data_IF_968587703531
#
_entry.id   IF_968587703531
#
_cell.length_a   1.000
_cell.length_b   1.000
_cell.length_c   1.000
_cell.angle_alpha   90.00
_cell.angle_beta   90.00
_cell.angle_gamma   90.00
#
_symmetry.space_group_name_H-M   'P 1'
#
loop_
_entity.id
_entity.type
_entity.pdbx_description
1 polymer ?
#
# COMPACT_ATOMS: atom_id res chain seq x y z
N UNK A 1 -18.79 12.53 0.97
CA UNK A 1 -18.12 12.14 2.67
C UNK A 1 -17.92 10.69 2.88
N UNK A 2 -18.29 9.42 2.22
CA UNK A 2 -18.33 8.20 2.58
C UNK A 2 -16.91 7.20 2.63
N UNK A 3 -16.24 7.91 1.48
CA UNK A 3 -14.61 7.47 1.18
C UNK A 3 -13.61 8.58 1.93
N UNK A 4 -14.09 9.26 2.54
CA UNK A 4 -13.24 10.21 3.48
C UNK A 4 -13.20 9.27 4.94
N UNK A 5 -14.54 8.91 5.61
CA UNK A 5 -14.27 8.53 6.70
C UNK A 5 -13.56 6.95 6.04
N UNK A 6 -14.00 6.34 5.46
CA UNK A 6 -13.01 5.22 4.99
C UNK A 6 -11.86 4.96 4.94
N UNK A 7 -10.89 6.21 4.57
CA UNK A 7 -9.46 6.10 4.53
C UNK A 7 -9.02 6.66 6.33
N UNK A 8 -9.80 7.43 6.68
CA UNK A 8 -9.16 7.91 7.97
C UNK A 8 -9.33 6.24 8.67
N UNK A 9 -10.42 5.54 8.74
CA UNK A 9 -10.16 4.33 9.72
C UNK A 9 -8.92 3.41 8.93
N UNK A 10 -8.84 3.44 7.97
CA UNK A 10 -7.46 2.67 7.34
C UNK A 10 -6.35 3.16 7.80
N UNK A 11 -6.17 4.76 7.98
CA UNK A 11 -4.85 5.78 8.78
C UNK A 11 -4.64 5.92 9.87
N UNK A 12 -6.12 5.50 10.82
CA UNK A 12 -6.07 4.76 12.43
C UNK A 12 -5.07 3.54 12.45
N UNK A 13 -5.45 2.60 11.50
CA UNK A 13 -5.22 1.22 11.76
C UNK A 13 -3.58 1.40 11.44
N UNK A 14 -3.23 1.85 10.48
CA UNK A 14 -2.17 1.70 10.09
C UNK A 14 -0.67 2.66 11.06
N UNK A 15 -1.73 3.68 12.16
CA UNK A 15 -0.91 4.39 12.97
C UNK A 15 -0.87 3.03 14.60
N UNK A 16 -1.98 2.39 14.31
CA UNK A 16 -2.28 1.79 15.84
C UNK A 16 -1.06 0.39 15.38
N UNK A 17 -0.70 0.07 14.11
CA UNK A 17 0.51 -0.89 13.96
C UNK A 17 1.52 -0.73 15.17
N UNK A 18 2.03 -1.98 15.64
CA UNK A 18 3.38 -1.72 16.80
C UNK A 18 4.60 -1.50 15.59
N UNK A 19 5.61 -0.51 16.27
CA UNK A 19 6.78 -0.17 15.51
C UNK A 19 7.71 -2.43 15.00
N UNK A 20 7.35 -3.05 15.93
CA UNK A 20 7.96 -4.22 15.95
C UNK A 20 7.61 -4.54 14.80
N UNK A 21 6.58 -5.08 14.71
CA UNK A 21 6.04 -5.41 12.57
C UNK A 21 6.44 -4.76 12.04
N UNK A 22 6.65 -3.62 11.70
CA UNK A 22 7.07 -2.41 10.84
C UNK A 22 8.59 -2.96 10.78
N UNK A 23 9.77 -3.70 11.92
CA UNK A 23 10.87 -3.87 11.96
C UNK A 23 10.83 -5.07 11.49
N UNK A 24 9.66 -6.19 11.86
CA UNK A 24 10.11 -7.63 11.38
C UNK A 24 9.84 -7.25 10.12
N UNK A 25 8.85 -6.95 9.35
CA UNK A 25 9.02 -6.83 7.77
C UNK A 25 9.87 -6.31 6.97
N UNK A 26 10.34 -5.13 7.52
CA UNK A 26 11.69 -4.55 7.30
C UNK A 26 13.25 -5.38 7.31
N UNK A 27 13.36 -6.20 8.80
CA UNK A 27 14.44 -7.54 8.78
C UNK A 27 14.04 -8.72 8.05
N UNK A 28 12.98 -9.26 7.41
CA UNK A 28 12.71 -10.32 6.78
C UNK A 28 13.85 -10.54 5.42
N UNK A 29 13.93 -11.33 5.02
CA UNK A 29 14.90 -11.43 3.80
C UNK A 29 14.31 -11.75 3.06
N UNK A 30 13.52 -11.99 2.93
CA UNK A 30 12.79 -12.77 1.78
C UNK A 30 11.18 -12.86 2.50
N UNK A 31 10.13 -11.81 2.38
CA UNK A 31 8.96 -11.62 2.00
C UNK A 31 8.13 -12.64 1.30
N UNK A 32 6.91 -12.97 1.64
CA UNK A 32 6.15 -13.62 0.95
C UNK A 32 5.60 -12.82 -0.84
N UNK A 33 5.44 -13.68 -2.00
CA UNK A 33 5.02 -12.58 -3.02
C UNK A 33 3.71 -11.43 -2.99
N UNK A 34 3.16 -11.84 -2.01
CA UNK A 34 1.96 -10.78 -1.34
C UNK A 34 2.45 -9.40 -0.64
N UNK A 35 3.54 -9.67 0.18
CA UNK A 35 3.60 -8.76 0.50
C UNK A 35 4.92 -7.58 -0.40
N UNK A 36 5.49 -8.24 -1.01
CA UNK A 36 6.33 -7.32 -2.49
C UNK A 36 5.35 -7.01 -3.09
N UNK A 37 4.08 -7.46 -3.54
CA UNK A 37 3.30 -7.13 -4.57
C UNK A 37 2.80 -5.18 -3.86
N UNK A 38 2.13 -5.76 -2.43
CA UNK A 38 1.22 -4.65 -1.79
C UNK A 38 2.79 -3.48 -1.58
N UNK A 39 3.77 -3.96 -1.63
CA UNK A 39 4.96 -2.59 -1.78
C UNK A 39 5.28 -2.42 -2.93
N UNK A 40 5.38 -2.66 -3.50
CA UNK A 40 5.92 -2.74 -5.28
C UNK A 40 4.48 -1.24 -5.46
N UNK A 41 3.39 -1.83 -4.94
CA UNK A 41 2.13 -1.30 -5.33
C UNK A 41 2.15 0.33 -4.47
N UNK A 42 2.40 0.21 -3.27
CA UNK A 42 2.34 1.13 -2.55
C UNK A 42 3.87 2.22 -3.00
N UNK A 43 5.40 1.85 -3.34
CA UNK A 43 5.93 2.36 -4.10
C UNK A 43 5.85 3.14 -5.29
N UNK A 44 4.94 1.98 -6.31
CA UNK A 44 4.47 2.32 -7.62
C UNK A 44 3.91 4.08 -7.59
N UNK A 45 2.46 4.06 -6.48
CA UNK A 45 2.20 5.21 -6.42
C UNK A 45 2.89 6.46 -6.08
N UNK A 46 3.67 6.13 -4.75
CA UNK A 46 4.93 7.09 -4.31
C UNK A 46 6.10 7.57 -5.15
N UNK A 47 6.40 6.73 -6.32
CA UNK A 47 7.35 7.22 -7.25
C UNK A 47 6.82 6.70 -8.35
N UNK A 48 6.05 7.01 -9.11
CA UNK A 48 5.87 6.52 -10.59
C UNK A 48 7.03 6.78 -11.39
N UNK A 49 7.47 6.99 -11.35
CA UNK A 49 9.11 7.17 -12.18
C UNK A 49 9.55 6.04 -12.11
N UNK A 50 9.47 4.76 -10.91
CA UNK A 50 10.20 3.86 -11.05
C UNK A 50 9.20 2.58 -11.36
N UNK A 51 9.57 2.27 -12.41
CA UNK A 51 9.27 1.08 -13.25
C UNK A 51 9.07 -0.44 -12.82
N UNK A 52 10.21 -0.81 -12.05
CA UNK A 52 10.63 -2.07 -11.38
C UNK A 52 10.89 -1.78 -10.06
N UNK A 53 10.29 -2.18 -9.33
CA UNK A 53 10.37 -2.76 -7.60
C UNK A 53 10.74 -3.49 -7.34
N UNK A 54 11.59 -3.87 -6.61
CA UNK A 54 12.10 -5.08 -6.01
C UNK A 54 12.63 -4.47 -4.35
N UNK A 55 12.70 -5.85 -3.75
CA UNK A 55 12.94 -6.19 -2.22
C UNK A 55 13.46 -4.71 -1.28
N UNK A 56 14.44 -4.56 -2.51
CA UNK A 56 15.72 -3.93 -1.99
C UNK A 56 15.76 -2.18 -2.00
N UNK A 57 14.21 -2.27 -3.20
CA UNK A 57 13.87 -0.85 -3.14
C UNK A 57 12.84 -0.47 -1.72
N UNK A 58 12.00 -1.30 -1.72
CA UNK A 58 10.82 -1.56 -0.51
C UNK A 58 11.40 -1.65 0.95
N UNK A 59 12.64 -1.93 0.80
CA UNK A 59 13.11 -2.13 1.75
C UNK A 59 14.11 -0.42 2.08
N UNK A 60 14.01 0.32 1.01
CA UNK A 60 14.67 1.44 1.08
C UNK A 60 13.66 2.37 1.02
N UNK A 61 12.42 1.68 0.97
CA UNK A 61 11.66 3.23 0.76
C UNK A 61 10.82 2.78 2.55
N UNK A 62 11.25 1.38 3.30
CA UNK A 62 10.92 1.29 4.61
C UNK A 62 12.34 1.52 5.60
N UNK A 63 12.79 1.97 4.69
CA UNK A 63 14.68 2.55 5.96
C UNK A 63 14.16 3.56 7.13
N UNK A 64 13.34 4.48 6.66
CA UNK A 64 13.25 5.50 7.33
C UNK A 64 12.23 4.92 8.67
N UNK A 65 11.51 5.82 9.89
CA UNK A 65 10.36 5.45 10.46
C UNK A 65 9.43 5.19 10.18
N UNK A 66 8.62 4.30 10.61
CA UNK A 66 7.08 3.90 10.75
C UNK A 66 6.62 5.17 10.12
N UNK A 67 6.47 6.16 11.05
CA UNK A 67 5.99 7.32 11.35
C UNK A 67 6.21 8.32 9.96
N UNK A 68 7.71 8.52 9.26
CA UNK A 68 7.48 9.14 8.01
C UNK A 68 7.27 8.25 6.94
N UNK A 69 7.08 6.95 6.22
CA UNK A 69 6.23 6.14 5.84
C UNK A 69 4.86 6.12 5.53
N UNK A 70 3.93 6.43 6.54
CA UNK A 70 2.76 6.41 7.22
C UNK A 70 2.78 8.32 6.63
N UNK A 71 3.08 8.88 6.78
CA UNK A 71 3.07 10.32 6.33
C UNK A 71 3.61 10.75 4.77
N UNK A 72 4.00 9.94 4.57
CA UNK A 72 4.23 10.06 3.11
C UNK A 72 3.18 9.72 2.54
N UNK A 73 2.26 8.24 2.88
CA UNK A 73 1.44 7.69 2.60
C UNK A 73 0.08 8.67 2.73
N UNK A 74 -0.11 9.11 3.43
CA UNK A 74 -1.19 10.13 4.22
C UNK A 74 -1.17 11.59 3.49
N UNK A 75 0.30 11.72 3.40
CA UNK A 75 0.58 13.29 1.68
C UNK A 75 0.22 12.88 0.92
N UNK A 76 0.18 11.95 0.37
CA UNK A 76 -0.12 11.26 -0.97
C UNK A 76 -1.53 12.06 -1.42
N UNK A 77 -0.98 12.51 -2.76
CA UNK A 77 -2.00 13.40 -3.32
C UNK A 77 -2.53 12.04 -4.62
N UNK A 78 -3.64 10.99 -3.81
CA UNK A 78 -4.53 10.47 -4.33
C UNK A 78 -5.71 10.70 -5.77
N UNK A 79 -5.62 12.09 -5.73
CA UNK A 79 -6.34 12.93 -6.80
C UNK A 79 -5.09 12.56 -8.17
N UNK A 80 -4.20 12.43 -8.03
CA UNK A 80 -3.10 12.70 -9.35
C UNK A 80 -2.62 11.10 -9.57
N UNK A 81 -2.99 9.76 -10.07
CA UNK A 81 -2.72 8.59 -10.06
C UNK A 81 -3.01 8.30 -11.35
N UNK A 82 -2.31 7.91 -12.03
CA UNK A 82 -2.04 7.64 -13.65
C UNK A 82 -2.71 6.19 -13.75
N UNK A 83 -3.34 6.19 -14.66
CA UNK A 83 -3.73 5.29 -15.08
C UNK A 83 -3.04 3.62 -15.02
N UNK A 84 -1.64 3.85 -15.49
CA UNK A 84 -0.93 2.70 -15.56
C UNK A 84 -0.79 2.29 -13.85
N UNK A 85 -0.60 3.09 -12.75
CA UNK A 85 -0.51 3.36 -11.48
C UNK A 85 -1.98 2.02 -11.30
N UNK A 86 -2.93 2.37 -11.29
CA UNK A 86 -4.38 1.73 -11.48
C UNK A 86 -4.16 0.21 -11.95
N UNK A 87 -4.06 0.28 -13.32
CA UNK A 87 -3.90 -1.09 -13.80
C UNK A 87 -2.59 -2.63 -12.93
N UNK A 88 -1.91 -1.84 -12.67
CA UNK A 88 -0.72 -2.32 -12.19
C UNK A 88 -1.42 -2.69 -10.20
N UNK A 89 -2.32 -1.56 -9.36
CA UNK A 89 -2.32 -2.15 -8.47
C UNK A 89 -4.09 -3.18 -8.85
N UNK A 90 -4.88 -2.90 -9.79
CA UNK A 90 -5.63 -3.53 -9.67
C UNK A 90 -5.23 -5.71 -9.66
N UNK A 91 -4.23 -5.07 -11.06
CA UNK A 91 -3.17 -6.52 -11.34
C UNK A 91 -2.61 -7.41 -9.77
N UNK A 92 -2.37 -6.84 -8.87
CA UNK A 92 -2.02 -6.97 -7.75
C UNK A 92 -3.26 -7.55 -6.57
N UNK A 93 -4.10 -6.80 -6.50
CA UNK A 93 -5.53 -7.16 -6.30
C UNK A 93 -6.45 -8.32 -6.52
N UNK A 94 -5.93 -8.64 -7.79
CA UNK A 94 -7.14 -9.12 -8.81
C UNK A 94 -6.26 -10.70 -7.99
N UNK A 95 -5.05 -10.71 -7.59
CA UNK A 95 -4.49 -11.86 -6.97
C UNK A 95 -5.32 -12.77 -6.23
N UNK A 96 -5.81 -13.88 -5.96
CA UNK A 96 -6.41 -14.46 -5.09
C UNK A 96 -5.47 -15.02 -3.62
N UNK A 97 -4.06 -14.81 -4.07
CA UNK A 97 -3.05 -14.84 -2.79
C UNK A 97 -2.87 -13.47 -2.06
N UNK A 98 -3.06 -12.85 -2.94
CA UNK A 98 -2.74 -11.43 -2.21
C UNK A 98 -4.21 -10.43 -1.31
N UNK A 99 -5.05 -11.63 -0.69
CA UNK A 99 -6.57 -10.67 0.14
C UNK A 99 -5.68 -10.86 1.36
N UNK A 100 -6.26 -9.50 2.14
CA UNK A 100 -5.68 -8.89 2.76
C UNK A 100 -5.78 -9.61 4.09
N UNK A 101 -7.23 -10.74 4.07
CA UNK A 101 -7.30 -12.15 4.86
C UNK A 101 -5.77 -12.57 5.43
N UNK A 102 -5.26 -13.06 3.93
CA UNK A 102 -4.53 -14.00 3.76
C UNK A 102 -2.65 -13.19 4.47
N UNK A 103 -2.92 -11.98 3.95
CA UNK A 103 -1.66 -11.06 4.22
C UNK A 103 -1.53 -10.87 6.13
N UNK A 104 -3.06 -10.60 6.66
CA UNK A 104 -2.77 -10.47 7.75
C UNK A 104 -2.73 -11.15 8.86
N UNK A 105 -2.95 -12.89 8.31
CA UNK A 105 -1.49 -13.77 8.97
C UNK A 105 0.05 -13.70 9.01
N UNK A 106 0.07 -12.82 7.94
CA UNK A 106 1.71 -12.97 7.59
C UNK A 106 2.22 -11.43 8.43
N UNK A 107 1.77 -10.47 8.12
CA UNK A 107 1.77 -8.90 8.52
C UNK A 107 0.60 -8.50 8.51
N UNK A 108 0.86 -7.77 9.55
CA UNK A 108 -0.66 -6.94 10.03
C UNK A 108 -0.62 -5.45 9.04
N UNK A 109 0.62 -4.98 9.16
CA UNK A 109 0.97 -4.07 8.34
C UNK A 109 0.82 -4.33 6.77
N UNK A 110 1.22 -5.24 6.14
CA UNK A 110 0.88 -5.20 4.45
C UNK A 110 -0.46 -5.59 4.66
N UNK A 111 -1.26 -6.23 5.48
CA UNK A 111 -2.70 -6.13 5.13
C UNK A 111 -3.71 -4.95 4.61
N UNK A 112 -3.07 -4.07 5.95
CA UNK A 112 -3.92 -2.67 5.81
C UNK A 112 -3.21 -1.86 4.95
N UNK A 113 -1.99 -1.81 4.49
CA UNK A 113 -1.52 -1.12 2.63
C UNK A 113 -2.32 -2.19 2.09
N UNK A 114 -2.53 -3.43 1.97
CA UNK A 114 -3.05 -3.75 0.97
C UNK A 114 -4.62 -3.50 0.64
N UNK A 115 -5.50 -2.92 2.11
CA UNK A 115 -6.97 -2.45 1.97
C UNK A 115 -6.79 -0.97 1.81
N UNK A 116 -5.81 0.10 1.65
CA UNK A 116 -5.20 1.03 1.59
C UNK A 116 -5.29 1.41 -0.15
N UNK A 117 -4.40 0.35 -0.40
CA UNK A 117 -4.57 -0.01 -2.02
C UNK A 117 -5.48 -0.22 -2.69
N UNK A 118 -6.70 -0.94 -2.08
CA UNK A 118 -7.85 -1.28 -2.51
C UNK A 118 -8.67 0.31 -2.61
N UNK A 119 -9.13 0.77 -1.50
CA UNK A 119 -9.22 2.53 -1.18
C UNK A 119 -9.05 3.19 -2.09
N UNK A 120 -7.71 3.41 -2.48
CA UNK A 120 -7.10 4.36 -3.92
C UNK A 120 -7.66 4.34 -5.04
N UNK A 121 -7.94 2.67 -5.50
CA UNK A 121 -8.22 2.10 -6.56
C UNK A 121 -9.93 2.47 -6.75
N UNK A 122 -10.34 2.00 -6.11
CA UNK A 122 -12.06 2.34 -6.17
C UNK A 122 -11.83 3.85 -5.52
N UNK A 123 -11.37 4.82 -5.18
CA UNK A 123 -11.72 5.86 -5.31
C UNK A 123 -11.27 6.67 -6.51
N UNK A 124 -9.84 6.22 -6.74
CA UNK A 124 -9.59 6.88 -8.73
C UNK A 124 -10.61 6.16 -9.68
N UNK A 125 -11.19 5.00 -9.54
CA UNK A 125 -12.37 4.20 -10.26
C UNK A 125 -13.84 4.92 -10.49
N UNK A 126 -14.07 5.82 -9.47
CA UNK A 126 -15.04 6.44 -9.20
C UNK A 126 -15.28 7.90 -10.08
N UNK A 127 -13.97 8.13 -9.50
CA UNK A 127 -13.85 9.72 -10.12
C UNK A 127 -13.80 9.80 -11.39
N UNK A 128 -13.41 8.99 -12.27
CA UNK A 128 -13.52 8.65 -13.78
C UNK A 128 -14.64 8.15 -14.11
N UNK A 129 -15.12 7.56 -13.61
CA UNK A 129 -16.92 7.57 -14.13
C UNK A 129 -17.82 8.97 -13.65
N UNK A 130 -17.38 10.01 -12.89
CA UNK A 130 -18.12 10.65 -12.78
C UNK A 130 -17.76 12.35 -14.08
N UNK A 131 -16.73 11.53 -15.38
CA UNK A 131 -16.45 12.29 -15.94
C UNK A 131 -16.94 12.48 -17.49
#
# INVERSE_FOLDING_TARGET
MIYSTYFTVIEESLRQIPSTDFQELKSSAKPPLCCLAVLEGVGILLNPAKQQWEWTDDKNLMSGSKHEFLQRLFDFNKDNINNKQLERLKSILDRTDCQPADIAKISRLCSELCIWLGAILEYSNQRQISN
#
